data_IF_579276711063
#
_entry.id   IF_579276711063
#
_cell.length_a   1.000
_cell.length_b   1.000
_cell.length_c   1.000
_cell.angle_alpha   90.00
_cell.angle_beta   90.00
_cell.angle_gamma   90.00
#
_symmetry.space_group_name_H-M   'P 1'
#
loop_
_entity.id
_entity.type
_entity.pdbx_description
1 polymer ?
#
# COMPACT_ATOMS: atom_id res chain seq x y z
N UNK A 1 -13.89 23.86 -15.81
CA UNK A 1 -13.38 22.87 -14.80
C UNK A 1 -12.06 22.55 -15.16
N UNK A 2 -10.59 23.09 -14.20
CA UNK A 2 -9.42 22.38 -14.74
C UNK A 2 -9.32 20.86 -14.10
N UNK A 3 -9.84 19.58 -14.81
CA UNK A 3 -9.65 18.28 -14.17
C UNK A 3 -7.85 18.01 -14.69
N UNK A 4 -7.42 17.95 -13.46
CA UNK A 4 -6.09 17.42 -13.49
C UNK A 4 -5.78 15.88 -14.18
N UNK A 5 -4.73 16.51 -15.31
CA UNK A 5 -4.52 15.49 -16.25
C UNK A 5 -4.56 14.14 -15.43
N UNK A 6 -3.47 13.98 -14.47
CA UNK A 6 -3.40 12.73 -13.18
C UNK A 6 -4.66 11.81 -12.46
N UNK A 7 -5.95 13.17 -12.39
CA UNK A 7 -6.67 12.01 -12.11
C UNK A 7 -7.73 11.77 -12.99
N UNK A 8 -7.54 12.35 -14.74
CA UNK A 8 -7.96 11.83 -16.22
C UNK A 8 -7.82 10.45 -16.06
N UNK A 9 -6.21 10.28 -16.44
CA UNK A 9 -5.67 9.44 -16.20
C UNK A 9 -5.33 8.01 -15.19
N UNK A 10 -5.96 8.43 -14.10
CA UNK A 10 -6.16 7.37 -13.09
C UNK A 10 -7.58 6.82 -13.16
N UNK A 11 -8.61 7.26 -13.40
CA UNK A 11 -9.85 7.52 -13.78
C UNK A 11 -10.03 6.37 -15.00
N UNK A 12 -9.61 6.86 -16.01
CA UNK A 12 -9.25 5.98 -17.49
C UNK A 12 -8.90 4.71 -16.89
N UNK A 13 -7.76 4.92 -16.49
CA UNK A 13 -6.86 3.44 -16.41
C UNK A 13 -7.66 2.88 -15.32
N UNK A 14 -8.18 2.92 -14.24
CA UNK A 14 -9.31 2.05 -13.67
C UNK A 14 -10.58 1.43 -14.46
N UNK A 15 -11.14 2.48 -15.23
CA UNK A 15 -12.08 1.88 -16.10
C UNK A 15 -11.55 0.66 -16.90
N UNK A 16 -11.14 1.44 -17.85
CA UNK A 16 -9.89 0.54 -18.68
C UNK A 16 -9.30 -0.59 -18.26
N UNK A 17 -9.75 -1.04 -17.22
CA UNK A 17 -9.18 -2.22 -16.79
C UNK A 17 -7.35 -2.45 -16.48
N UNK A 18 -6.93 -1.93 -16.78
CA UNK A 18 -5.14 -1.15 -16.81
C UNK A 18 -4.55 -1.51 -14.92
N UNK A 19 -5.92 -1.25 -14.09
CA UNK A 19 -5.54 -0.77 -12.97
C UNK A 19 -6.54 -1.88 -11.93
N UNK A 20 -6.43 -2.76 -11.36
CA UNK A 20 -7.38 -3.07 -10.56
C UNK A 20 -7.44 -2.39 -9.33
N UNK A 21 -8.57 -1.83 -9.27
CA UNK A 21 -9.25 -0.99 -7.79
C UNK A 21 -10.24 -1.99 -7.01
N UNK A 22 -9.76 -1.84 -5.68
CA UNK A 22 -10.13 -2.92 -4.24
C UNK A 22 -10.56 -1.95 -3.35
N UNK A 23 -11.97 -1.37 -2.98
CA UNK A 23 -11.72 -0.61 -1.89
C UNK A 23 -11.77 -1.82 -0.63
N UNK A 24 -11.35 -0.29 0.31
CA UNK A 24 -10.57 -0.84 1.26
C UNK A 24 -11.24 -2.29 2.30
N UNK A 25 -12.69 -1.39 2.74
CA UNK A 25 -13.59 -2.70 3.19
C UNK A 25 -13.40 -4.24 2.44
N UNK A 26 -13.09 -4.35 1.02
CA UNK A 26 -13.29 -5.39 0.76
C UNK A 26 -11.95 -6.37 0.92
N UNK A 27 -11.05 -5.67 1.36
CA UNK A 27 -9.63 -6.52 2.30
C UNK A 27 -10.47 -6.86 3.23
N UNK A 28 -10.79 -8.59 3.40
CA UNK A 28 -10.92 -9.10 4.59
C UNK A 28 -9.82 -10.12 5.11
N UNK A 29 -9.83 -10.64 6.29
CA UNK A 29 -8.53 -11.32 6.84
C UNK A 29 -7.05 -10.65 6.87
N UNK A 30 -7.36 -9.58 8.16
CA UNK A 30 -6.23 -8.85 7.87
C UNK A 30 -4.93 -9.35 8.77
N UNK A 31 -3.76 -10.60 8.31
CA UNK A 31 -3.52 -10.65 9.46
C UNK A 31 -1.65 -10.29 9.30
N UNK A 32 -1.18 -10.14 10.09
CA UNK A 32 0.13 -9.28 9.79
C UNK A 32 1.19 -10.28 9.95
N UNK A 33 1.86 -10.18 8.41
CA UNK A 33 3.25 -11.26 7.80
C UNK A 33 4.69 -11.05 8.53
N UNK A 34 4.79 -9.49 8.18
CA UNK A 34 6.31 -9.21 8.66
C UNK A 34 5.75 -7.55 8.88
N UNK A 35 7.02 -7.29 9.48
CA UNK A 35 7.03 -5.59 10.25
C UNK A 35 8.81 -5.53 9.91
N UNK A 36 8.91 -4.20 8.93
CA UNK A 36 9.81 -3.90 9.17
C UNK A 36 9.95 -2.55 9.50
N UNK A 37 11.73 -1.71 9.85
CA UNK A 37 11.09 -0.48 10.24
C UNK A 37 10.13 0.73 9.15
N UNK A 38 9.85 0.67 8.38
CA UNK A 38 8.80 1.73 7.83
C UNK A 38 7.81 0.86 7.03
N UNK A 39 7.42 -0.10 7.68
CA UNK A 39 6.02 -0.47 6.87
C UNK A 39 5.89 -1.89 8.02
N UNK A 40 4.52 -2.15 7.72
CA UNK A 40 4.16 -3.47 8.35
C UNK A 40 3.27 -3.86 6.57
N UNK A 41 3.60 -5.27 6.84
CA UNK A 41 2.69 -6.46 5.80
C UNK A 41 1.95 -7.72 6.08
N UNK A 42 0.48 -7.24 6.09
CA UNK A 42 -0.49 -7.44 5.96
C UNK A 42 -1.47 -8.64 5.08
N UNK A 43 -1.11 -10.14 5.27
CA UNK A 43 -1.94 -11.13 4.40
C UNK A 43 -2.84 -10.54 4.67
N UNK A 44 -4.09 -10.69 3.49
CA UNK A 44 -5.73 -10.08 3.19
C UNK A 44 -6.02 -11.21 2.40
N UNK A 45 -7.36 -11.23 2.03
CA UNK A 45 -8.64 -11.66 0.76
C UNK A 45 -8.89 -10.70 0.62
N UNK A 46 -8.95 -11.04 -0.67
CA UNK A 46 -10.30 -10.00 -1.46
C UNK A 46 -11.37 -10.81 -1.79
N UNK A 47 -12.58 -10.39 -0.87
CA UNK A 47 -13.79 -10.49 -0.10
C UNK A 47 -14.39 -11.08 -1.58
N UNK A 48 -14.47 -10.21 -2.70
CA UNK A 48 -15.44 -10.68 -4.06
C UNK A 48 -14.94 -11.98 -5.02
N UNK A 49 -13.64 -12.22 -4.98
CA UNK A 49 -12.82 -12.99 -5.57
C UNK A 49 -12.11 -14.10 -4.90
N UNK A 50 -11.91 -14.02 -3.59
CA UNK A 50 -11.16 -14.87 -2.74
C UNK A 50 -9.84 -15.03 -2.39
N UNK A 51 -9.01 -13.83 -3.44
CA UNK A 51 -7.83 -14.11 -3.99
C UNK A 51 -7.00 -13.70 -2.56
N UNK A 52 -6.36 -14.62 -2.37
CA UNK A 52 -4.91 -13.62 -0.86
C UNK A 52 -4.35 -12.88 -1.67
N UNK A 53 -3.71 -11.88 -1.39
CA UNK A 53 -2.93 -10.54 -1.44
C UNK A 53 -1.99 -10.01 -0.24
N UNK A 54 -0.96 -9.86 -0.40
CA UNK A 54 -0.11 -9.01 0.15
C UNK A 54 0.07 -7.35 0.05
N UNK A 55 -0.85 -7.13 1.24
CA UNK A 55 -0.70 -5.46 1.73
C UNK A 55 0.42 -4.49 2.38
N UNK A 56 1.69 -3.85 1.99
CA UNK A 56 2.45 -3.38 2.91
C UNK A 56 1.53 -2.30 2.71
N UNK A 57 1.72 -1.74 4.14
CA UNK A 57 1.11 -0.35 4.87
C UNK A 57 2.43 0.36 5.29
N UNK A 58 2.81 1.38 4.58
CA UNK A 58 3.96 2.44 5.06
C UNK A 58 3.03 3.17 6.51
N UNK A 59 4.63 2.88 7.01
CA UNK A 59 3.96 4.19 8.61
C UNK A 59 4.52 4.96 8.05
N UNK A 60 4.10 6.18 8.59
CA UNK A 60 4.20 7.57 8.77
C UNK A 60 5.67 7.70 9.58
N UNK A 61 6.41 8.33 8.80
CA UNK A 61 7.82 8.79 9.24
C UNK A 61 7.71 9.51 10.68
N UNK A 62 8.14 8.95 12.14
CA UNK A 62 8.62 9.67 12.81
C UNK A 62 9.15 10.79 13.22
N UNK A 63 8.45 11.91 13.11
CA UNK A 63 9.31 13.43 12.77
C UNK A 63 10.50 13.67 13.34
N UNK A 64 10.82 12.75 14.53
CA UNK A 64 12.02 12.50 15.33
C UNK A 64 13.41 12.15 14.83
N UNK A 65 13.40 11.06 13.89
CA UNK A 65 14.37 10.32 13.47
C UNK A 65 15.06 10.65 12.24
N UNK A 66 16.35 11.05 11.99
CA UNK A 66 17.72 11.57 11.12
C UNK A 66 17.50 10.88 10.20
N UNK A 67 17.68 11.01 9.01
CA UNK A 67 18.29 10.27 8.24
C UNK A 67 18.94 9.56 7.86
N UNK A 68 20.13 9.63 8.99
CA UNK A 68 21.24 8.73 9.50
C UNK A 68 20.81 7.35 9.94
N UNK A 69 19.91 7.70 10.92
CA UNK A 69 19.46 6.39 11.60
C UNK A 69 18.34 5.58 10.92
N UNK A 70 17.96 6.08 9.81
CA UNK A 70 17.09 5.41 9.02
C UNK A 70 18.08 4.37 8.23
N UNK A 71 19.01 4.82 7.02
CA UNK A 71 19.76 4.18 6.98
C UNK A 71 20.05 2.96 7.48
N UNK A 72 20.62 3.15 8.15
CA UNK A 72 21.17 1.97 9.68
C UNK A 72 20.62 0.93 10.08
N UNK A 73 18.89 1.52 9.57
CA UNK A 73 17.80 0.41 9.77
C UNK A 73 17.58 -0.43 8.99
N UNK A 74 17.98 0.15 7.51
CA UNK A 74 17.24 -0.39 6.00
C UNK A 74 18.65 -1.69 5.97
N UNK A 75 20.04 -1.16 6.37
CA UNK A 75 21.31 -1.42 5.59
C UNK A 75 21.87 -2.36 6.90
N UNK A 76 21.25 -3.64 7.12
CA UNK A 76 21.49 -4.99 7.77
C UNK A 76 21.12 -6.62 7.05
N UNK A 77 22.49 -6.85 6.30
CA UNK A 77 22.62 -7.76 5.73
C UNK A 77 23.05 -9.00 6.72
#
# INVERSE_FOLDING_TARGET
MSTNVNEQWLKRSITEQYIRYYEYENLTNRDIIGRGGYAVVYKATVKQCDIEIAIKQLLPFPPSVGKEEIYSIFVRE
#
